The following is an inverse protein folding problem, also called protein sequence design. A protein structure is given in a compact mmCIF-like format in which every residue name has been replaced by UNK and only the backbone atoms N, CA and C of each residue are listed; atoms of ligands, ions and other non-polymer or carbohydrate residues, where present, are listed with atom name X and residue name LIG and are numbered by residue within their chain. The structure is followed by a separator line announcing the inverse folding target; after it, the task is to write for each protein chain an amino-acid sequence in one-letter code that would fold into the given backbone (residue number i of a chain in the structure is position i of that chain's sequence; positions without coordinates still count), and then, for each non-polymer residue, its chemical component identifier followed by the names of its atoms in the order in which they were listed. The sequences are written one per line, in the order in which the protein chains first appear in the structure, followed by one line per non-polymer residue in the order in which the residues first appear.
data_IF_173906313998
#
_entry.id   IF_173906313998
#
_cell.length_a   1.000
_cell.length_b   1.000
_cell.length_c   1.000
_cell.angle_alpha   90.00
_cell.angle_beta   90.00
_cell.angle_gamma   90.00
#
_symmetry.space_group_name_H-M   'P 1'
#
loop_
_entity.id
_entity.type
_entity.pdbx_description
1 polymer ?
#
# COMPACT_ATOMS: atom_id res chain seq x y z
N UNK A 1 -33.75 58.94 22.85
CA UNK A 1 -33.51 58.01 23.51
C UNK A 1 -31.99 57.55 23.35
N UNK A 2 -31.63 58.39 24.99
CA UNK A 2 -31.40 57.64 26.27
C UNK A 2 -30.30 55.91 26.17
N UNK A 3 -29.12 55.99 26.17
CA UNK A 3 -28.28 56.39 27.57
C UNK A 3 -27.14 56.59 27.72
N UNK A 4 -26.42 57.13 28.24
CA UNK A 4 -24.48 57.23 28.82
C UNK A 4 -25.01 56.25 29.93
N UNK A 5 -23.31 55.91 29.86
CA UNK A 5 -22.94 55.39 31.94
C UNK A 5 -21.57 55.41 30.94
N UNK A 6 -20.26 56.59 31.23
CA UNK A 6 -18.94 56.20 32.51
C UNK A 6 -18.31 55.16 32.40
N UNK A 7 -16.87 54.88 32.69
CA UNK A 7 -16.29 55.97 33.35
C UNK A 7 -14.61 56.25 33.05
N UNK A 8 -13.82 57.10 32.62
CA UNK A 8 -12.98 56.93 33.59
C UNK A 8 -11.21 56.66 32.92
N UNK A 9 -10.24 57.24 32.29
CA UNK A 9 -9.50 58.20 32.70
C UNK A 9 -8.38 57.64 33.25
N UNK A 10 -7.07 57.29 32.78
CA UNK A 10 -5.32 57.49 33.06
C UNK A 10 -4.65 56.93 32.07
N UNK A 11 -4.19 58.05 31.31
CA UNK A 11 -2.95 58.56 31.35
C UNK A 11 -1.32 57.18 31.17
N UNK A 12 -0.98 58.14 30.10
CA UNK A 12 0.70 58.19 30.15
C UNK A 12 1.66 56.63 30.17
N UNK A 13 2.36 56.67 28.68
CA UNK A 13 3.84 56.58 28.56
C UNK A 13 4.23 55.06 28.31
N UNK A 14 5.21 55.03 27.48
CA UNK A 14 5.74 54.22 26.81
C UNK A 14 6.81 53.64 27.63
N UNK A 15 7.03 52.36 27.30
CA UNK A 15 8.24 51.82 27.74
C UNK A 15 8.71 50.34 26.45
N UNK A 16 10.05 50.62 26.02
CA UNK A 16 9.87 49.30 25.23
C UNK A 16 10.91 48.06 26.27
N UNK A 17 10.87 46.95 26.37
CA UNK A 17 11.39 46.06 26.79
C UNK A 17 11.64 44.67 25.67
N UNK A 18 12.60 44.27 25.13
CA UNK A 18 12.84 43.37 24.08
C UNK A 18 12.66 42.37 24.86
N UNK A 19 12.58 41.32 24.67
CA UNK A 19 12.94 39.36 25.38
C UNK A 19 12.79 39.09 24.01
N UNK A 20 13.92 38.43 23.66
CA UNK A 20 14.34 37.44 22.86
C UNK A 20 13.36 36.07 22.49
N UNK A 21 12.60 35.77 21.35
CA UNK A 21 12.19 34.40 21.41
C UNK A 21 13.01 33.77 20.10
N UNK A 22 13.86 32.93 20.66
CA UNK A 22 14.20 32.07 20.18
C UNK A 22 13.11 31.04 19.10
N UNK A 23 13.30 31.34 18.18
CA UNK A 23 12.17 29.67 17.30
C UNK A 23 13.19 27.92 17.53
N UNK A 24 12.04 27.22 17.74
CA UNK A 24 12.91 26.13 18.20
C UNK A 24 12.68 25.44 16.53
N UNK A 25 13.54 25.29 15.59
CA UNK A 25 14.07 24.90 14.73
C UNK A 25 13.27 22.67 15.14
N UNK A 26 12.22 22.36 14.77
CA UNK A 26 11.77 21.03 14.82
C UNK A 26 12.36 20.14 13.73
N UNK A 27 12.97 19.97 13.58
CA UNK A 27 13.74 18.61 12.86
C UNK A 27 12.45 17.12 12.39
N UNK A 28 11.88 17.27 11.62
CA UNK A 28 10.78 15.96 11.37
C UNK A 28 11.70 14.69 11.51
N UNK A 29 11.72 14.53 12.80
CA UNK A 29 12.36 12.81 13.22
C UNK A 29 11.44 11.91 12.12
N UNK A 30 12.86 11.40 11.28
CA UNK A 30 12.86 10.23 10.39
C UNK A 30 12.77 9.37 11.21
N UNK A 31 11.81 8.22 11.97
CA UNK A 31 11.53 7.34 12.02
C UNK A 31 12.23 5.92 11.43
N UNK A 32 13.24 5.98 11.72
CA UNK A 32 14.15 4.70 10.72
C UNK A 32 13.05 3.00 11.42
N UNK A 33 12.27 2.62 10.87
CA UNK A 33 12.15 1.48 11.23
C UNK A 33 13.44 0.61 11.71
N UNK A 34 13.70 0.19 12.73
CA UNK A 34 14.73 -0.94 12.69
C UNK A 34 14.34 -2.01 12.47
N UNK A 35 15.04 -3.32 11.79
CA UNK A 35 14.82 -4.13 11.41
C UNK A 35 14.51 -5.15 12.33
N UNK A 36 13.20 -5.30 12.16
CA UNK A 36 13.02 -6.73 13.65
C UNK A 36 13.75 -7.66 13.42
N UNK A 37 14.42 -7.81 13.98
CA UNK A 37 15.29 -9.37 14.50
C UNK A 37 14.49 -10.29 14.17
N UNK A 38 13.95 -11.11 13.23
CA UNK A 38 13.84 -12.44 13.09
C UNK A 38 14.32 -13.50 14.28
N UNK A 39 13.77 -13.70 14.64
CA UNK A 39 14.34 -14.90 15.74
C UNK A 39 14.79 -16.10 14.59
N UNK A 40 16.06 -16.44 15.01
CA UNK A 40 16.65 -17.26 13.67
C UNK A 40 16.29 -17.91 13.39
N UNK A 41 15.69 -17.66 11.59
CA UNK A 41 15.25 -18.12 10.94
C UNK A 41 15.55 -19.45 10.63
N UNK A 42 14.91 -20.88 10.68
CA UNK A 42 15.37 -21.82 9.90
C UNK A 42 15.62 -22.09 8.48
N UNK A 43 15.06 -20.28 7.54
CA UNK A 43 15.38 -20.22 6.14
C UNK A 43 15.63 -19.19 6.28
N UNK A 44 15.54 -18.74 4.54
CA UNK A 44 15.83 -17.34 4.13
C UNK A 44 15.11 -16.84 3.35
N UNK A 45 14.01 -15.77 4.06
CA UNK A 45 13.07 -15.47 2.98
C UNK A 45 13.53 -14.97 2.03
N UNK A 46 13.27 -14.40 0.70
CA UNK A 46 13.74 -13.46 -0.30
C UNK A 46 11.70 -13.12 -0.66
N UNK A 47 11.62 -11.93 -1.03
CA UNK A 47 10.31 -11.41 -1.09
C UNK A 47 10.75 -11.07 -2.78
N UNK A 48 9.84 -11.33 -3.68
CA UNK A 48 9.89 -11.73 -5.06
C UNK A 48 8.92 -10.48 -5.66
N UNK A 49 7.79 -10.35 -5.25
CA UNK A 49 6.71 -9.34 -5.43
C UNK A 49 6.11 -8.25 -4.43
N UNK A 50 5.74 -6.84 -4.61
CA UNK A 50 5.18 -7.11 -2.90
C UNK A 50 4.04 -5.25 -3.81
N UNK A 51 2.96 -4.83 -3.37
CA UNK A 51 2.93 -3.79 -3.70
C UNK A 51 3.01 -2.60 -3.02
N UNK A 52 4.05 -2.84 -1.95
CA UNK A 52 4.78 -1.64 -0.94
C UNK A 52 6.68 -1.53 -1.93
N UNK A 53 6.85 -0.04 -2.38
CA UNK A 53 8.05 -0.34 -2.58
C UNK A 53 9.04 -0.25 -2.23
N UNK A 54 10.45 -0.84 -2.47
CA UNK A 54 11.39 -1.22 -1.70
C UNK A 54 11.38 -2.82 -1.06
N UNK A 55 10.42 -3.44 -0.77
CA UNK A 55 10.24 -4.66 0.27
C UNK A 55 9.90 -5.99 -0.55
N UNK A 56 9.90 -5.58 -2.27
CA UNK A 56 9.97 -6.66 -2.93
C UNK A 56 11.32 -6.36 -4.37
N UNK A 57 11.52 -7.57 -5.10
CA UNK A 57 12.37 -7.35 -6.35
C UNK A 57 11.66 -6.73 -7.54
N UNK A 58 10.58 -7.08 -7.51
CA UNK A 58 9.82 -6.42 -8.54
C UNK A 58 8.24 -5.63 -7.31
N UNK A 59 8.09 -4.04 -7.68
CA UNK A 59 6.69 -3.77 -6.51
C UNK A 59 5.48 -3.63 -8.52
N UNK A 60 4.37 -4.36 -7.77
CA UNK A 60 3.15 -4.65 -8.49
C UNK A 60 1.70 -4.09 -7.56
N UNK A 61 1.39 -2.86 -8.36
CA UNK A 61 0.35 -1.85 -7.75
C UNK A 61 -1.15 -3.06 -7.81
N UNK A 62 -1.16 -4.03 -8.14
CA UNK A 62 -1.95 -4.91 -8.92
C UNK A 62 -1.99 -5.61 -6.90
N UNK A 63 -0.73 -6.24 -6.54
CA UNK A 63 -0.51 -7.14 -5.45
C UNK A 63 -1.36 -6.79 -4.51
N UNK A 64 -2.47 -6.13 -3.91
CA UNK A 64 -2.92 -5.89 -2.73
C UNK A 64 -3.79 -6.80 -2.76
N UNK A 65 -3.71 -7.37 -1.04
CA UNK A 65 -4.16 -8.25 -0.28
C UNK A 65 -4.36 -9.35 -0.95
N UNK A 66 -3.75 -10.42 -1.61
CA UNK A 66 -3.62 -11.57 -2.41
C UNK A 66 -4.20 -12.49 -1.78
N UNK A 67 -4.84 -13.24 -2.46
CA UNK A 67 -5.23 -14.94 -1.22
C UNK A 67 -4.99 -15.68 -1.89
N UNK A 68 -4.55 -16.03 -2.59
CA UNK A 68 -4.65 -17.54 -3.66
C UNK A 68 -3.26 -17.16 -4.98
N UNK A 69 -2.58 -18.83 -4.44
CA UNK A 69 -1.67 -18.69 -5.87
C UNK A 69 -2.15 -20.40 -6.93
N UNK A 70 -1.76 -20.24 -7.83
CA UNK A 70 -1.97 -21.60 -8.15
C UNK A 70 -1.50 -21.56 -9.63
N UNK A 71 -0.58 -22.42 -10.17
CA UNK A 71 0.31 -22.83 -11.22
C UNK A 71 0.38 -24.14 -11.47
N UNK A 72 0.52 -24.85 -12.56
CA UNK A 72 1.02 -25.98 -13.37
C UNK A 72 2.93 -26.25 -13.01
N UNK A 73 3.33 -27.39 -13.43
CA UNK A 73 4.60 -27.30 -13.21
C UNK A 73 5.34 -26.52 -14.71
N UNK A 74 5.16 -26.17 -15.43
CA UNK A 74 5.75 -25.63 -16.82
C UNK A 74 4.76 -24.21 -16.63
N UNK A 75 3.77 -23.75 -16.20
CA UNK A 75 3.22 -21.77 -15.94
C UNK A 75 4.11 -21.38 -14.72
N UNK A 76 3.62 -19.89 -15.92
CA UNK A 76 3.84 -18.55 -14.18
C UNK A 76 3.06 -18.88 -13.28
N UNK A 77 3.06 -18.12 -12.12
CA UNK A 77 1.98 -18.50 -10.97
C UNK A 77 0.68 -17.20 -10.92
N UNK A 78 -0.54 -18.00 -10.91
CA UNK A 78 -1.19 -16.79 -11.46
C UNK A 78 -1.59 -16.78 -9.71
N UNK A 79 -2.05 -15.59 -9.28
CA UNK A 79 -2.44 -14.47 -8.35
C UNK A 79 -3.53 -13.90 -8.15
N UNK A 80 -4.25 -14.73 -7.11
CA UNK A 80 -6.02 -13.96 -6.85
C UNK A 80 -5.84 -12.59 -5.84
N UNK A 81 -6.04 -11.39 -6.63
CA UNK A 81 -5.66 -10.16 -5.98
C UNK A 81 -6.60 -9.79 -5.38
N UNK A 82 -7.24 -10.25 -4.27
CA UNK A 82 -8.20 -9.70 -3.88
C UNK A 82 -8.68 -8.19 -3.29
N UNK A 83 -7.55 -7.48 -2.97
CA UNK A 83 -7.72 -5.36 -2.89
C UNK A 83 -8.23 -5.22 -4.31
N UNK A 84 -7.56 -5.47 -5.50
CA UNK A 84 -7.51 -5.25 -6.46
C UNK A 84 -8.47 -5.52 -7.54
N UNK A 85 -9.35 -6.99 -7.19
CA UNK A 85 -10.31 -7.39 -8.26
C UNK A 85 -9.61 -8.42 -9.51
N UNK A 86 -8.66 -8.36 -9.65
CA UNK A 86 -7.82 -9.12 -10.40
C UNK A 86 -7.26 -10.29 -10.17
N UNK A 87 -6.55 -10.89 -11.35
CA UNK A 87 -5.77 -11.99 -11.39
C UNK A 87 -4.35 -11.76 -11.92
N UNK A 88 -3.62 -11.59 -11.29
CA UNK A 88 -1.86 -11.68 -12.03
C UNK A 88 -1.09 -12.80 -12.49
N UNK A 89 -0.31 -12.49 -13.19
CA UNK A 89 0.64 -13.36 -13.68
C UNK A 89 1.95 -13.31 -13.26
N UNK A 90 3.05 -14.00 -13.03
CA UNK A 90 4.69 -13.78 -12.48
C UNK A 90 5.13 -14.87 -13.17
N UNK A 91 6.67 -15.02 -13.51
CA UNK A 91 7.17 -16.22 -13.73
C UNK A 91 7.79 -16.35 -12.33
N UNK A 92 8.80 -17.71 -12.05
CA UNK A 92 9.13 -17.84 -10.82
C UNK A 92 10.27 -16.76 -9.99
N UNK A 93 10.45 -16.01 -10.71
CA UNK A 93 11.22 -14.95 -10.23
C UNK A 93 10.60 -13.21 -9.52
N UNK A 94 9.49 -13.73 -10.29
CA UNK A 94 8.40 -12.71 -9.64
C UNK A 94 8.20 -11.88 -10.00
N UNK A 95 8.85 -11.70 -11.90
CA UNK A 95 8.80 -10.86 -12.53
C UNK A 95 6.97 -10.87 -13.73
N UNK A 96 6.41 -9.51 -13.71
CA UNK A 96 4.95 -10.08 -14.57
C UNK A 96 5.29 -10.50 -15.35
N UNK A 97 4.21 -11.02 -16.22
CA UNK A 97 4.32 -12.10 -16.88
C UNK A 97 2.98 -12.02 -17.85
N UNK A 98 3.35 -11.90 -19.34
CA UNK A 98 4.58 -11.93 -20.24
C UNK A 98 5.08 -10.56 -19.76
N UNK A 99 6.84 -11.19 -20.28
CA UNK A 99 7.89 -9.70 -20.33
C UNK A 99 7.55 -9.00 -21.35
N UNK A 100 8.33 -8.07 -21.69
CA UNK A 100 8.04 -7.19 -23.32
C UNK A 100 8.91 -7.88 -23.94
N UNK A 101 8.60 -8.02 -25.38
CA UNK A 101 7.73 -6.78 -25.97
C UNK A 101 5.83 -6.98 -25.39
N UNK A 102 5.86 -8.03 -24.94
CA UNK A 102 4.31 -8.01 -24.65
C UNK A 102 4.08 -7.24 -23.51
N UNK A 103 3.01 -7.30 -22.93
CA UNK A 103 2.30 -6.61 -21.82
C UNK A 103 1.66 -7.09 -20.62
N UNK A 104 2.32 -7.52 -19.67
CA UNK A 104 2.00 -8.42 -18.21
C UNK A 104 0.43 -8.43 -18.38
N UNK A 105 0.21 -9.94 -18.29
CA UNK A 105 -1.06 -10.45 -18.38
C UNK A 105 -2.04 -10.00 -16.90
N UNK A 106 -2.96 -8.95 -16.80
CA UNK A 106 -4.05 -9.03 -15.65
C UNK A 106 -4.98 -9.22 -16.02
N UNK A 107 -5.89 -10.08 -15.24
CA UNK A 107 -7.42 -10.70 -15.83
C UNK A 107 -8.14 -9.61 -14.48
N UNK A 108 -9.40 -9.12 -15.19
CA UNK A 108 -10.15 -8.25 -14.02
C UNK A 108 -11.22 -9.54 -13.73
N UNK A 109 -11.37 -9.63 -12.52
CA UNK A 109 -12.46 -10.34 -11.80
C UNK A 109 -14.10 -9.79 -11.80
N UNK A 110 -14.81 -10.24 -12.38
CA UNK A 110 -16.60 -9.79 -12.13
C UNK A 110 -16.72 -9.77 -10.68
N UNK A 111 -17.66 -8.30 -10.27
CA UNK A 111 -18.13 -8.70 -8.90
C UNK A 111 -19.25 -9.44 -8.72
N UNK A 112 -19.20 -10.44 -8.04
CA UNK A 112 -20.34 -11.98 -8.12
C UNK A 112 -21.96 -10.87 -7.51
N UNK A 113 -21.83 -8.96 -7.11
CA UNK A 113 -23.02 -8.72 -7.01
C UNK A 113 -23.70 -8.22 -8.70
N UNK A 114 -22.69 -8.57 -9.33
CA UNK A 114 -23.10 -7.72 -10.65
C UNK A 114 -22.63 -6.48 -11.45
N UNK A 115 -22.27 -5.65 -9.80
CA UNK A 115 -21.60 -4.16 -9.92
C UNK A 115 -20.22 -4.07 -8.54
N UNK A 116 -19.76 -3.18 -9.85
CA UNK A 116 -17.88 -2.64 -8.80
C UNK A 116 -16.93 -3.62 -8.68
N UNK A 117 -16.24 -3.60 -7.62
CA UNK A 117 -14.89 -4.92 -8.15
C UNK A 117 -15.15 -5.99 -7.44
N UNK A 118 -14.39 -6.89 -8.25
CA UNK A 118 -14.26 -8.18 -8.02
C UNK A 118 -13.88 -8.56 -6.10
N UNK A 119 -13.76 -9.24 -6.18
CA UNK A 119 -12.91 -9.95 -4.54
C UNK A 119 -12.67 -11.44 -4.78
N UNK A 120 -11.78 -11.21 -5.70
CA UNK A 120 -11.14 -13.09 -5.74
C UNK A 120 -10.73 -13.76 -4.62
N UNK A 121 -11.02 -14.93 -4.47
CA UNK A 121 -10.79 -15.93 -3.19
C UNK A 121 -9.59 -16.69 -3.47
N UNK A 122 -9.42 -17.05 -4.80
CA UNK A 122 -8.60 -17.96 -5.25
C UNK A 122 -8.87 -18.44 -6.38
N UNK A 123 -8.20 -19.10 -7.16
CA UNK A 123 -8.01 -19.97 -8.49
C UNK A 123 -7.43 -20.88 -8.17
N UNK A 124 -7.63 -21.92 -9.14
CA UNK A 124 -6.99 -23.29 -9.50
C UNK A 124 -6.72 -23.87 -10.72
N UNK A 125 -5.59 -24.97 -10.99
CA UNK A 125 -5.10 -25.02 -11.77
C UNK A 125 -6.01 -26.31 -12.60
N UNK A 126 -6.58 -26.25 -13.59
CA UNK A 126 -7.57 -27.47 -13.94
C UNK A 126 -6.39 -28.52 -15.32
N UNK A 127 -5.93 -29.30 -14.83
CA UNK A 127 -5.24 -30.03 -15.65
C UNK A 127 -5.65 -31.41 -16.47
N UNK A 128 -7.09 -31.46 -16.71
CA UNK A 128 -7.93 -31.97 -17.29
C UNK A 128 -8.86 -31.16 -18.11
N UNK A 129 -9.25 -32.02 -19.27
CA UNK A 129 -9.69 -31.50 -20.24
C UNK A 129 -11.56 -31.26 -19.63
N UNK A 130 -11.66 -31.51 -18.64
CA UNK A 130 -13.56 -31.25 -18.20
C UNK A 130 -13.66 -30.29 -17.14
N UNK A 131 -14.57 -29.87 -16.90
CA UNK A 131 -14.84 -29.38 -15.42
C UNK A 131 -16.19 -29.51 -14.95
N UNK A 132 -16.39 -30.40 -14.01
CA UNK A 132 -17.42 -30.58 -13.40
C UNK A 132 -17.64 -29.80 -12.01
N UNK A 133 -19.26 -29.07 -11.98
CA UNK A 133 -19.45 -28.31 -10.97
C UNK A 133 -21.08 -28.78 -10.50
#
# INVERSE_FOLDING_TARGET
MHIRFLLGRARLLALVLTIGMLLPLTLPGTATAAPRQAGAAFYQQTNLVSDISGLAAFTDAHLVNPWGISFSSTSPFWVSDNGTGVSTLYNGQGQPFPPPPASPLVVTIPPASGSGQGTPTGTVFNGTTGFVI
#
